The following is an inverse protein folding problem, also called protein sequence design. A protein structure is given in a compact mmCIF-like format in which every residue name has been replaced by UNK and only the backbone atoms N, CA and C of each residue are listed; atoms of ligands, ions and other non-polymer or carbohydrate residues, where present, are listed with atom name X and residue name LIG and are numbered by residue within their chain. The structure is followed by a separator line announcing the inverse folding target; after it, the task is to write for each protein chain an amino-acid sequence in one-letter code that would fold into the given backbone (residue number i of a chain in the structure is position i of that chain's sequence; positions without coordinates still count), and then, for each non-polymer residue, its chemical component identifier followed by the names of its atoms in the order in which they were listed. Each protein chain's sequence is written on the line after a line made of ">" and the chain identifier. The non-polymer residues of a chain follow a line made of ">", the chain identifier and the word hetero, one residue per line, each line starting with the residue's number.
data_IF_684468562520
#
_entry.id   IF_684468562520
#
_cell.length_a   1.000
_cell.length_b   1.000
_cell.length_c   1.000
_cell.angle_alpha   90.00
_cell.angle_beta   90.00
_cell.angle_gamma   90.00
#
_symmetry.space_group_name_H-M   'P 1'
#
loop_
_entity.id
_entity.type
_entity.pdbx_description
1 polymer ?
#
# COMPACT_ATOMS: atom_id res chain seq x y z
N UNK A 1 -9.24 -14.17 13.38
CA UNK A 1 -9.28 -14.64 11.96
C UNK A 1 -10.51 -13.91 11.46
N UNK A 2 -9.98 -13.20 10.40
CA UNK A 2 -10.79 -11.99 9.82
C UNK A 2 -10.94 -12.72 8.39
N UNK A 3 -11.95 -13.37 8.15
CA UNK A 3 -13.15 -13.91 6.76
C UNK A 3 -13.72 -12.92 5.86
N UNK A 4 -12.79 -12.28 4.92
CA UNK A 4 -13.60 -11.09 4.27
C UNK A 4 -13.83 -11.90 2.86
N UNK A 5 -14.70 -11.50 1.97
CA UNK A 5 -15.19 -12.40 0.86
C UNK A 5 -14.81 -11.31 -0.17
N UNK A 6 -13.75 -11.15 -1.05
CA UNK A 6 -13.22 -10.97 -2.26
C UNK A 6 -13.79 -11.26 -3.57
N UNK A 7 -14.40 -11.10 -4.12
CA UNK A 7 -15.53 -11.13 -5.49
C UNK A 7 -14.65 -10.64 -6.60
N UNK A 8 -13.18 -11.48 -7.06
CA UNK A 8 -12.80 -11.69 -8.65
C UNK A 8 -13.47 -11.70 -9.57
N UNK A 9 -13.92 -10.76 -10.06
CA UNK A 9 -14.97 -10.95 -11.52
C UNK A 9 -13.26 -10.99 -12.64
N UNK A 10 -13.18 -12.10 -13.77
CA UNK A 10 -12.43 -12.08 -14.60
C UNK A 10 -13.38 -12.26 -15.90
N UNK A 11 -12.77 -11.78 -16.86
CA UNK A 11 -13.51 -11.89 -18.19
C UNK A 11 -12.41 -13.01 -18.63
N UNK A 12 -13.12 -14.13 -19.25
CA UNK A 12 -13.21 -15.16 -19.84
C UNK A 12 -13.43 -15.10 -21.09
N UNK A 13 -12.29 -14.85 -22.44
CA UNK A 13 -12.67 -14.79 -23.95
C UNK A 13 -13.03 -16.33 -24.22
N UNK A 14 -14.00 -16.47 -24.43
CA UNK A 14 -14.34 -17.71 -24.91
C UNK A 14 -14.58 -17.42 -26.68
N UNK A 15 -14.18 -18.18 -27.77
CA UNK A 15 -14.11 -18.26 -28.82
C UNK A 15 -16.03 -17.88 -29.56
N UNK A 16 -15.91 -17.03 -30.19
CA UNK A 16 -17.30 -16.50 -30.24
C UNK A 16 -18.43 -15.85 -29.23
N UNK A 17 -18.26 -14.51 -29.66
CA UNK A 17 -19.12 -13.46 -29.38
C UNK A 17 -19.87 -13.41 -28.11
N UNK A 18 -19.70 -13.92 -27.09
CA UNK A 18 -20.55 -13.53 -25.74
C UNK A 18 -19.51 -13.80 -24.38
N UNK A 19 -19.28 -12.53 -23.85
CA UNK A 19 -18.65 -11.86 -22.30
C UNK A 19 -19.51 -12.69 -21.56
N UNK A 20 -18.84 -13.86 -20.46
CA UNK A 20 -19.79 -14.67 -19.16
C UNK A 20 -18.92 -14.27 -18.05
N UNK A 21 -19.29 -13.93 -17.02
CA UNK A 21 -18.55 -13.31 -15.98
C UNK A 21 -18.45 -14.44 -15.24
N UNK A 22 -17.44 -15.03 -15.02
CA UNK A 22 -17.11 -16.07 -13.52
C UNK A 22 -16.68 -16.04 -12.71
N UNK A 23 -17.25 -16.50 -11.70
CA UNK A 23 -17.03 -16.20 -9.74
C UNK A 23 -16.15 -17.42 -9.96
N UNK A 24 -14.96 -17.66 -9.43
CA UNK A 24 -14.34 -18.43 -8.82
C UNK A 24 -13.63 -17.77 -7.50
N UNK A 25 -14.32 -18.77 -6.51
CA UNK A 25 -13.64 -18.50 -4.85
C UNK A 25 -12.31 -18.74 -4.59
N UNK A 26 -11.44 -18.49 -4.69
CA UNK A 26 -10.11 -18.21 -4.44
C UNK A 26 -9.86 -17.60 -2.98
N UNK A 27 -9.76 -18.75 -1.65
CA UNK A 27 -9.60 -18.42 -0.75
C UNK A 27 -7.56 -17.24 -0.13
N UNK A 28 -7.88 -16.51 -0.69
CA UNK A 28 -6.78 -15.82 -0.48
C UNK A 28 -6.62 -15.23 1.38
N UNK A 29 -6.01 -15.62 2.00
CA UNK A 29 -5.68 -15.45 3.29
C UNK A 29 -4.93 -14.08 3.14
N UNK A 30 -5.35 -12.49 2.47
CA UNK A 30 -4.51 -11.54 1.79
C UNK A 30 -3.57 -10.68 2.94
N UNK A 31 -4.20 -10.38 4.18
CA UNK A 31 -3.54 -9.43 4.82
C UNK A 31 -2.13 -9.88 5.50
N UNK A 32 -2.03 -10.86 5.76
CA UNK A 32 -1.00 -11.41 6.51
C UNK A 32 0.14 -11.15 5.53
N UNK A 33 -0.13 -12.43 4.37
CA UNK A 33 0.88 -12.72 2.91
C UNK A 33 0.81 -11.13 2.23
N UNK A 34 -0.08 -10.39 2.71
CA UNK A 34 0.72 -9.24 1.41
C UNK A 34 1.22 -8.22 2.18
N UNK A 35 1.17 -8.07 3.75
CA UNK A 35 2.64 -7.46 4.49
C UNK A 35 3.54 -8.07 4.57
N UNK A 36 3.20 -9.71 4.10
CA UNK A 36 5.09 -9.90 3.97
C UNK A 36 5.85 -9.61 2.70
N UNK A 37 4.92 -9.69 2.18
CA UNK A 37 5.17 -9.46 0.44
C UNK A 37 5.63 -7.95 0.41
N UNK A 38 5.05 -7.10 1.02
CA UNK A 38 5.34 -5.26 0.99
C UNK A 38 6.91 -5.29 1.59
N UNK A 39 6.65 -6.19 2.82
CA UNK A 39 8.55 -5.74 3.19
C UNK A 39 9.28 -6.73 2.28
N UNK A 40 8.75 -7.42 1.86
CA UNK A 40 10.41 -8.39 0.89
C UNK A 40 10.49 -7.63 -0.38
N UNK A 41 9.38 -7.03 -0.85
CA UNK A 41 9.78 -6.29 -2.09
C UNK A 41 9.62 -4.59 -1.64
N UNK A 42 9.91 -4.10 -0.21
CA UNK A 42 10.68 -2.68 -0.48
C UNK A 42 11.89 -2.69 -0.47
N UNK A 43 12.53 -2.02 -1.28
CA UNK A 43 13.97 -1.06 -0.99
C UNK A 43 13.75 0.53 -0.81
N UNK A 44 15.00 0.64 -0.01
CA UNK A 44 14.87 1.90 0.57
C UNK A 44 16.49 2.71 -0.10
N UNK A 45 15.63 3.86 0.19
CA UNK A 45 17.05 4.49 -1.04
C UNK A 45 17.54 5.96 0.04
N UNK A 46 18.75 6.73 0.11
CA UNK A 46 19.02 7.88 1.05
C UNK A 46 19.73 7.01 2.21
N UNK A 47 18.84 7.47 3.00
CA UNK A 47 19.62 7.30 4.54
C UNK A 47 18.43 6.12 5.03
N UNK A 48 17.28 5.60 4.37
CA UNK A 48 16.69 4.58 5.07
C UNK A 48 17.14 3.08 4.26
N UNK A 49 17.35 1.96 5.26
CA UNK A 49 17.40 0.60 5.18
C UNK A 49 16.56 0.06 6.25
N UNK A 50 16.95 -1.02 6.37
CA UNK A 50 15.72 -1.91 6.86
C UNK A 50 15.50 -1.81 8.23
N UNK A 51 16.94 -1.45 8.85
CA UNK A 51 17.21 -1.74 10.14
C UNK A 51 16.90 0.10 11.17
N UNK A 52 16.91 0.97 9.67
CA UNK A 52 16.45 2.40 10.20
C UNK A 52 15.37 2.59 11.38
N UNK A 53 15.34 3.29 12.56
CA UNK A 53 14.07 3.44 13.34
C UNK A 53 13.10 3.96 12.96
N UNK A 54 13.30 4.72 11.96
CA UNK A 54 12.05 5.39 11.07
C UNK A 54 11.24 3.99 10.15
N UNK A 55 12.01 3.09 9.80
CA UNK A 55 11.54 2.20 8.97
C UNK A 55 10.71 1.02 9.72
N UNK A 56 11.33 0.71 10.55
CA UNK A 56 10.86 0.05 11.60
C UNK A 56 9.44 0.44 12.02
N UNK A 57 9.16 1.72 13.14
CA UNK A 57 8.29 2.21 13.18
C UNK A 57 7.25 2.30 12.46
N UNK A 58 7.43 2.34 11.03
CA UNK A 58 6.79 2.77 9.41
C UNK A 58 6.02 1.48 9.91
N UNK A 59 6.75 0.48 9.41
CA UNK A 59 6.27 -1.29 9.58
C UNK A 59 5.60 -1.40 10.71
N UNK A 60 5.93 -1.16 12.13
CA UNK A 60 4.69 -1.40 12.85
C UNK A 60 3.75 -0.71 13.23
N UNK A 61 3.75 1.02 12.50
CA UNK A 61 2.21 1.52 12.24
C UNK A 61 1.26 0.94 11.30
N UNK A 62 2.00 0.47 9.80
CA UNK A 62 1.33 -0.29 9.00
C UNK A 62 0.47 -1.29 9.55
N UNK A 63 1.30 -2.70 10.38
CA UNK A 63 0.50 -3.84 11.16
C UNK A 63 -0.87 -2.96 11.78
N UNK A 64 -0.80 -1.74 12.30
CA UNK A 64 -1.96 -1.29 13.09
C UNK A 64 -3.00 -0.85 12.12
N UNK A 65 -2.71 -0.55 11.26
CA UNK A 65 -3.98 -0.82 10.00
C UNK A 65 -5.00 -1.44 9.88
N UNK A 66 -6.12 -0.93 9.53
CA UNK A 66 -7.30 -1.69 10.03
C UNK A 66 -7.09 -2.57 7.86
N UNK A 67 -7.78 -3.27 7.82
CA UNK A 67 -7.94 -3.74 6.61
C UNK A 67 -8.51 -2.58 5.93
N UNK A 68 -9.49 -1.82 5.65
CA UNK A 68 -9.47 -0.97 4.85
C UNK A 68 -8.63 0.03 4.61
N UNK A 69 -7.70 0.17 5.63
CA UNK A 69 -6.81 1.21 5.72
C UNK A 69 -5.45 0.98 4.90
N UNK A 70 -5.65 -0.34 4.64
CA UNK A 70 -4.38 -1.02 4.47
C UNK A 70 -4.90 -1.13 2.47
N UNK A 71 -5.97 -1.51 2.13
CA UNK A 71 -6.48 -1.42 0.65
C UNK A 71 -6.21 0.22 0.10
N UNK A 72 -6.63 1.48 1.12
CA UNK A 72 -6.23 2.63 1.12
C UNK A 72 -5.27 3.10 0.67
N UNK A 73 -4.01 2.70 1.45
CA UNK A 73 -2.78 2.92 0.86
C UNK A 73 -1.88 2.08 -0.07
N UNK A 74 -2.58 1.10 -0.09
CA UNK A 74 -2.21 0.59 -1.62
C UNK A 74 -3.15 1.28 -3.00
N UNK A 75 -4.04 2.22 -2.71
CA UNK A 75 -4.46 3.16 -3.80
C UNK A 75 -3.54 3.93 -3.50
N UNK A 76 -3.25 4.53 -2.40
CA UNK A 76 -2.02 5.56 -2.08
C UNK A 76 -0.63 5.63 -2.93
N UNK A 77 -0.10 4.06 -2.43
CA UNK A 77 0.83 3.69 -2.97
C UNK A 77 1.37 3.38 -4.78
N UNK A 78 -0.02 3.25 -5.52
CA UNK A 78 -0.11 2.42 -6.77
C UNK A 78 -0.92 2.68 -7.45
N UNK A 79 -1.76 3.53 -7.34
CA UNK A 79 -2.99 4.51 -7.79
C UNK A 79 -3.96 3.69 -8.31
N UNK A 80 -3.95 2.08 -7.83
CA UNK A 80 -4.88 0.66 -7.71
C UNK A 80 -5.30 0.81 -6.95
N UNK A 81 -6.58 0.29 -6.65
CA UNK A 81 -7.46 -0.39 -4.78
C UNK A 81 -7.34 -1.82 -4.80
N UNK A 82 -6.97 -2.35 -6.33
CA UNK A 82 -6.71 -4.20 -6.76
C UNK A 82 -4.73 -4.18 -6.86
N UNK A 83 -4.98 -5.56 -6.13
CA UNK A 83 -3.31 -6.15 -6.66
C UNK A 83 -3.51 -6.10 -8.17
N UNK A 84 -2.76 -5.80 -8.97
CA UNK A 84 -2.70 -5.95 -10.14
C UNK A 84 -2.96 -7.64 -10.05
N UNK A 85 -3.31 -7.97 -11.52
CA UNK A 85 -3.22 -9.94 -11.74
C UNK A 85 -2.18 -10.55 -12.23
N UNK A 86 -1.15 -9.86 -12.32
CA UNK A 86 0.02 -10.28 -12.05
C UNK A 86 0.96 -10.62 -11.18
N UNK A 87 0.30 -10.22 -10.16
CA UNK A 87 0.77 -10.68 -8.42
C UNK A 87 1.67 -9.19 -7.91
N UNK A 88 1.65 -9.31 -6.53
CA UNK A 88 2.23 -8.24 -5.82
C UNK A 88 3.92 -8.37 -5.89
N UNK A 89 4.49 -9.61 -6.47
CA UNK A 89 5.90 -9.79 -6.37
C UNK A 89 6.36 -9.44 -7.73
N UNK A 90 5.48 -8.86 -8.62
CA UNK A 90 5.99 -7.63 -9.73
C UNK A 90 5.99 -5.88 -8.93
N UNK A 91 5.69 -5.81 -8.18
CA UNK A 91 5.53 -4.38 -7.42
C UNK A 91 6.93 -4.10 -6.24
N UNK A 92 7.63 -3.69 -7.24
CA UNK A 92 8.40 -3.02 -6.34
C UNK A 92 8.46 -1.74 -5.62
N UNK A 93 8.67 -1.35 -4.59
CA UNK A 93 8.32 -0.20 -3.85
C UNK A 93 9.75 0.25 -3.43
N UNK A 94 10.00 1.70 -3.63
CA UNK A 94 10.88 2.25 -2.86
C UNK A 94 10.44 2.89 -1.40
N UNK A 95 10.86 2.99 -0.59
CA UNK A 95 10.59 4.18 0.61
C UNK A 95 12.16 4.90 0.52
N UNK A 96 11.97 6.52 0.39
CA UNK A 96 13.08 7.47 0.36
C UNK A 96 12.73 8.14 1.89
N UNK A 97 13.59 9.00 1.69
CA UNK A 97 13.44 10.23 2.90
C UNK A 97 12.89 11.44 1.75
N UNK A 98 11.59 11.66 2.77
CA UNK A 98 11.10 13.38 2.25
C UNK A 98 12.18 14.43 2.48
N UNK A 99 12.93 14.73 1.45
CA UNK A 99 13.67 15.74 1.72
C UNK A 99 13.10 17.30 2.07
N UNK A 100 14.02 17.86 3.46
CA UNK A 100 13.43 19.55 3.97
C UNK A 100 11.94 18.91 4.38
N UNK A 101 11.68 17.82 4.90
CA UNK A 101 10.62 17.71 5.83
C UNK A 101 10.83 18.19 6.84
N UNK A 102 9.53 18.26 7.76
CA UNK A 102 9.45 17.92 8.94
C UNK A 102 8.38 17.11 9.65
N UNK A 103 8.03 16.65 10.88
CA UNK A 103 7.64 16.02 11.76
C UNK A 103 6.01 16.11 11.16
N UNK A 104 5.50 17.60 10.48
CA UNK A 104 4.26 18.06 10.48
C UNK A 104 3.84 17.59 9.14
N UNK A 105 4.91 16.99 8.45
CA UNK A 105 4.22 16.92 7.00
C UNK A 105 3.72 15.51 6.68
N UNK A 106 3.20 15.20 5.76
CA UNK A 106 2.20 14.10 5.63
C UNK A 106 3.41 12.78 4.66
N UNK A 107 3.06 11.75 4.60
CA UNK A 107 3.57 10.88 3.78
C UNK A 107 3.36 10.95 2.41
N UNK A 108 4.32 10.99 1.35
CA UNK A 108 4.00 11.04 -0.02
C UNK A 108 4.19 10.35 -1.19
N UNK A 109 3.27 10.06 -1.97
CA UNK A 109 3.54 8.91 -2.71
C UNK A 109 3.13 9.33 -4.37
N UNK A 110 4.71 8.65 -5.31
CA UNK A 110 4.84 8.88 -6.76
C UNK A 110 4.36 7.42 -7.26
N UNK A 111 3.02 7.26 -7.83
CA UNK A 111 2.45 6.34 -8.22
C UNK A 111 2.95 5.84 -9.23
N UNK A 112 3.56 6.62 -10.34
CA UNK A 112 4.24 6.24 -11.75
C UNK A 112 5.15 5.19 -10.88
N UNK A 113 5.74 5.45 -10.40
CA UNK A 113 7.31 4.63 -9.73
C UNK A 113 7.06 4.03 -8.25
N UNK A 114 6.29 3.73 -8.21
CA UNK A 114 6.01 3.21 -6.76
C UNK A 114 6.72 3.36 -5.40
N UNK A 115 6.80 4.58 -5.32
CA UNK A 115 7.58 5.43 -4.30
C UNK A 115 6.94 6.10 -3.46
N UNK A 116 7.14 6.14 -1.95
CA UNK A 116 7.28 6.76 -0.68
C UNK A 116 8.04 7.58 -0.57
N UNK A 117 7.34 8.41 -0.03
CA UNK A 117 8.31 9.95 0.56
C UNK A 117 7.83 8.96 1.78
N UNK A 118 8.35 9.27 2.59
CA UNK A 118 8.74 9.55 4.30
C UNK A 118 9.11 10.26 5.15
N UNK A 119 8.78 11.27 5.87
CA UNK A 119 9.25 12.08 6.96
C UNK A 119 9.84 11.50 7.56
N UNK A 120 10.85 11.49 8.63
CA UNK A 120 11.37 11.41 9.76
C UNK A 120 10.13 11.66 11.34
N UNK A 121 9.51 10.79 11.57
CA UNK A 121 8.69 10.96 12.48
C UNK A 121 9.40 10.66 14.38
N UNK A 122 9.68 11.02 15.39
CA UNK A 122 9.73 10.83 16.51
C UNK A 122 9.32 10.41 17.15
N UNK A 123 8.33 9.68 16.83
CA UNK A 123 7.43 8.69 17.68
C UNK A 123 6.51 7.30 16.41
N UNK A 124 6.20 6.77 17.00
CA UNK A 124 5.13 5.58 16.69
C UNK A 124 3.51 5.85 16.34
N UNK A 125 3.08 6.78 17.13
CA UNK A 125 2.23 7.79 17.39
C UNK A 125 1.69 8.48 16.18
N UNK A 126 2.81 9.48 16.18
CA UNK A 126 2.65 10.42 15.49
C UNK A 126 2.73 9.93 13.69
N UNK A 127 3.46 9.20 13.59
CA UNK A 127 3.59 8.32 12.09
C UNK A 127 2.98 7.82 11.73
N UNK A 128 1.98 7.15 13.01
CA UNK A 128 0.37 6.12 12.15
C UNK A 128 -0.53 7.48 12.14
N UNK A 129 -0.98 8.43 13.08
CA UNK A 129 -1.68 9.28 12.62
C UNK A 129 -1.10 10.34 11.10
N UNK A 130 -0.45 10.87 10.78
CA UNK A 130 0.13 11.28 9.60
C UNK A 130 -0.44 10.13 8.03
N UNK A 131 0.06 9.20 8.80
CA UNK A 131 -0.35 7.87 7.70
C UNK A 131 -1.45 7.55 7.43
N UNK A 132 -2.31 7.58 8.58
CA UNK A 132 -3.77 7.32 8.56
C UNK A 132 -4.48 8.60 7.83
N UNK A 133 -3.83 9.43 8.16
CA UNK A 133 -4.36 11.09 7.60
C UNK A 133 -4.17 11.16 6.46
N UNK A 134 -2.77 11.02 5.66
CA UNK A 134 -2.72 10.84 4.34
C UNK A 134 -3.04 9.90 3.31
N UNK A 135 -3.45 8.40 3.89
CA UNK A 135 -3.95 7.28 3.38
C UNK A 135 -5.88 7.76 2.73
N UNK A 136 -6.17 8.52 3.84
CA UNK A 136 -7.46 8.80 3.84
C UNK A 136 -8.31 10.27 2.67
N UNK A 137 -6.83 10.85 2.93
CA UNK A 137 -7.18 12.50 2.03
C UNK A 137 -6.66 11.41 0.65
N UNK A 138 -5.88 10.52 0.13
CA UNK A 138 -6.14 10.36 -1.05
C UNK A 138 -7.13 9.91 -1.87
N UNK A 139 -8.47 9.85 -1.23
CA UNK A 139 -10.08 9.45 -2.06
C UNK A 139 -10.38 11.08 -2.63
N UNK A 140 -9.42 12.11 -2.13
CA UNK A 140 -10.12 13.71 -2.77
C UNK A 140 -9.03 14.36 -3.18
N UNK A 141 -9.08 14.71 -4.39
CA UNK A 141 -8.19 16.09 -5.26
C UNK A 141 -7.82 17.16 -4.08
N UNK A 142 -6.99 17.66 -3.64
CA UNK A 142 -6.80 19.12 -2.91
C UNK A 142 -5.67 19.46 -3.67
N UNK A 143 -5.99 20.40 -4.67
CA UNK A 143 -4.84 21.59 -4.62
C UNK A 143 -5.24 22.34 -3.54
N UNK A 144 -4.06 22.98 -2.72
CA UNK A 144 -4.30 24.20 -2.80
C UNK A 144 -4.56 25.43 -3.64
#
# INVERSE_FOLDING_TARGET
>A
MCYTWCFVTYCVTLSGESFKWRTSLILFNYCCHLFDLYIQNTVYDGEYHARHPNIITFWEAFEELTDDQKKAFLLFLTGCERVPILGMDKIQITVAVLQNSTELHFPESHTCYFLLFLPIYPSKEMLLARLKEAVAHNRGFWKE
#
